data_IF_057597587098
#
_entry.id   IF_057597587098
#
_cell.length_a   1.000
_cell.length_b   1.000
_cell.length_c   1.000
_cell.angle_alpha   90.00
_cell.angle_beta   90.00
_cell.angle_gamma   90.00
#
_symmetry.space_group_name_H-M   'P 1'
#
loop_
_entity.id
_entity.type
_entity.pdbx_description
1 polymer ?
#
# COMPACT_ATOMS: atom_id res chain seq x y z
N UNK A 1 22.16 -40.30 -46.61
CA UNK A 1 23.21 -39.62 -45.75
C UNK A 1 22.75 -38.71 -44.95
N UNK A 2 22.50 -38.79 -44.01
CA UNK A 2 22.50 -38.12 -42.50
C UNK A 2 23.22 -36.67 -42.33
N UNK A 3 22.88 -35.23 -42.20
CA UNK A 3 23.66 -34.73 -41.59
C UNK A 3 22.85 -33.89 -40.50
N UNK A 4 22.45 -34.61 -39.43
CA UNK A 4 21.92 -33.56 -38.31
C UNK A 4 22.66 -32.53 -38.00
N UNK A 5 22.32 -31.12 -38.10
CA UNK A 5 23.12 -30.21 -36.77
C UNK A 5 23.01 -29.82 -35.83
N UNK A 6 23.56 -30.15 -35.20
CA UNK A 6 23.40 -29.82 -33.71
C UNK A 6 24.09 -28.40 -32.86
N UNK A 7 23.29 -27.88 -32.23
CA UNK A 7 23.48 -26.96 -31.18
C UNK A 7 23.58 -25.56 -31.18
N UNK A 8 23.29 -24.59 -30.17
CA UNK A 8 23.19 -25.17 -28.61
C UNK A 8 22.02 -24.75 -28.23
N UNK A 9 21.34 -25.39 -27.23
CA UNK A 9 20.42 -25.01 -26.53
C UNK A 9 20.72 -23.87 -25.28
N UNK A 10 20.83 -22.43 -25.25
CA UNK A 10 21.07 -21.43 -24.20
C UNK A 10 20.43 -21.70 -23.07
N UNK A 11 21.19 -22.73 -22.27
CA UNK A 11 20.13 -22.79 -20.74
C UNK A 11 20.69 -21.47 -19.97
N UNK A 12 19.56 -20.62 -20.17
CA UNK A 12 19.48 -19.28 -19.36
C UNK A 12 19.33 -19.91 -17.92
N UNK A 13 20.38 -20.50 -16.82
CA UNK A 13 20.28 -20.17 -15.90
C UNK A 13 19.93 -19.71 -14.85
N UNK A 14 18.94 -19.85 -13.87
CA UNK A 14 18.63 -18.58 -12.66
C UNK A 14 19.98 -17.26 -12.33
N UNK A 15 19.38 -16.46 -12.15
CA UNK A 15 20.42 -15.59 -11.22
C UNK A 15 19.26 -14.74 -11.01
N UNK A 16 19.21 -14.83 -9.44
CA UNK A 16 18.11 -14.35 -8.79
C UNK A 16 17.94 -12.66 -8.64
N UNK A 17 17.40 -12.10 -9.58
CA UNK A 17 17.17 -11.05 -9.45
C UNK A 17 15.64 -10.33 -8.67
N UNK A 18 16.06 -9.83 -7.43
CA UNK A 18 15.37 -8.91 -6.44
C UNK A 18 14.27 -8.41 -7.63
N UNK A 19 13.03 -9.21 -7.98
CA UNK A 19 12.07 -8.18 -8.18
C UNK A 19 11.48 -6.78 -7.59
N UNK A 20 12.89 -5.48 -7.81
CA UNK A 20 12.01 -4.77 -7.81
C UNK A 20 10.98 -4.13 -8.53
N UNK A 21 9.92 -4.55 -7.54
CA UNK A 21 8.67 -4.19 -8.30
C UNK A 21 8.29 -2.44 -8.46
N UNK A 22 8.10 -2.18 -9.61
CA UNK A 22 8.47 -0.41 -10.02
C UNK A 22 6.86 0.04 -8.80
N UNK A 23 6.89 1.24 -7.94
CA UNK A 23 5.51 1.76 -7.66
C UNK A 23 4.55 1.39 -9.01
N UNK A 24 4.37 1.70 -10.04
CA UNK A 24 3.36 1.20 -10.91
C UNK A 24 2.98 -0.22 -11.18
N UNK A 25 3.81 -1.18 -11.04
CA UNK A 25 3.30 -2.38 -10.52
C UNK A 25 2.69 -2.99 -9.93
N UNK A 26 3.18 -2.39 -8.55
CA UNK A 26 2.29 -2.59 -7.00
C UNK A 26 0.71 -2.25 -7.21
N UNK A 27 0.30 -1.30 -7.84
CA UNK A 27 -1.31 -1.25 -7.81
C UNK A 27 -1.99 -1.86 -8.78
N UNK A 28 -1.25 -2.72 -9.31
CA UNK A 28 -1.71 -3.82 -10.36
C UNK A 28 -2.14 -5.46 -9.11
N UNK A 29 -1.33 -5.16 -8.19
CA UNK A 29 -0.99 -6.35 -7.50
C UNK A 29 -1.56 -6.31 -6.13
N UNK A 30 -2.08 -4.59 -5.72
CA UNK A 30 -2.49 -4.87 -4.29
C UNK A 30 -3.67 -3.79 -4.52
N UNK A 31 -4.65 -3.79 -4.16
CA UNK A 31 -6.10 -2.60 -3.98
C UNK A 31 -5.88 -2.46 -3.02
N UNK A 32 -6.06 -0.90 -2.53
CA UNK A 32 -6.23 0.15 -1.34
C UNK A 32 -7.90 0.14 -1.42
N UNK A 33 -8.38 -0.10 0.18
CA UNK A 33 -9.95 0.54 0.05
C UNK A 33 -10.23 1.12 1.27
N UNK A 34 -10.13 2.88 1.27
CA UNK A 34 -10.40 3.80 2.57
C UNK A 34 -11.49 3.14 2.98
N UNK A 35 -11.55 2.86 4.35
CA UNK A 35 -12.74 2.43 4.88
C UNK A 35 -14.36 3.43 4.59
N UNK A 36 -15.20 2.53 4.19
CA UNK A 36 -16.26 3.39 3.10
C UNK A 36 -17.74 4.05 4.52
N UNK A 37 -17.15 3.55 6.02
CA UNK A 37 -17.59 3.90 7.48
C UNK A 37 -17.39 5.33 7.71
N UNK A 38 -18.03 6.27 8.16
CA UNK A 38 -18.31 7.41 8.67
C UNK A 38 -17.96 7.01 10.12
N UNK A 39 -15.78 7.28 10.70
CA UNK A 39 -15.97 6.50 12.08
C UNK A 39 -16.27 7.96 13.13
N UNK A 40 -16.14 8.73 12.71
CA UNK A 40 -16.20 11.01 12.88
C UNK A 40 -16.89 11.08 12.21
N UNK A 41 -18.27 11.59 12.90
CA UNK A 41 -19.17 12.75 12.19
C UNK A 41 -18.37 14.07 11.42
N UNK A 42 -18.83 14.74 10.29
CA UNK A 42 -18.33 15.51 9.20
C UNK A 42 -16.29 15.30 9.49
N UNK A 43 -16.50 14.10 9.36
CA UNK A 43 -15.02 13.64 8.74
C UNK A 43 -15.02 13.26 7.05
N UNK A 44 -14.33 12.59 6.53
CA UNK A 44 -14.33 11.97 4.85
C UNK A 44 -14.33 10.34 5.51
N UNK A 45 -14.80 9.57 4.79
CA UNK A 45 -14.99 8.33 5.22
C UNK A 45 -13.70 7.56 5.59
N UNK A 46 -13.61 7.04 6.39
CA UNK A 46 -12.33 5.97 7.16
C UNK A 46 -11.33 7.09 7.82
N UNK A 47 -11.51 8.61 7.77
CA UNK A 47 -10.87 9.19 8.81
C UNK A 47 -11.60 9.12 9.98
N UNK A 48 -10.51 9.46 11.25
CA UNK A 48 -11.25 9.58 12.96
C UNK A 48 -9.76 10.61 13.32
N UNK A 49 -10.47 10.68 14.60
CA UNK A 49 -8.61 11.48 15.43
C UNK A 49 -9.11 10.88 16.82
N UNK A 50 -7.55 10.17 16.70
CA UNK A 50 -7.57 9.60 18.25
C UNK A 50 -7.78 9.92 19.60
N UNK A 51 -7.47 9.58 20.67
CA UNK A 51 -7.94 10.34 21.97
C UNK A 51 -6.21 11.12 22.14
N UNK A 52 -5.02 10.81 21.58
CA UNK A 52 -3.79 11.89 21.20
C UNK A 52 -3.59 12.71 20.80
N UNK A 53 -4.98 13.12 19.91
CA UNK A 53 -5.03 14.26 18.63
C UNK A 53 -5.02 13.91 17.64
N UNK A 54 -4.13 13.13 17.31
CA UNK A 54 -3.80 13.01 15.30
C UNK A 54 -4.76 12.72 14.78
N UNK A 55 -4.51 13.09 13.57
CA UNK A 55 -5.33 12.22 12.58
C UNK A 55 -4.95 11.28 12.30
N UNK A 56 -6.24 10.46 11.84
CA UNK A 56 -6.03 8.69 10.99
C UNK A 56 -6.74 8.43 10.12
N UNK A 57 -6.33 7.31 9.14
CA UNK A 57 -7.13 7.34 7.94
C UNK A 57 -7.01 5.95 8.37
N UNK A 58 -8.09 4.69 8.44
CA UNK A 58 -8.61 3.84 7.99
C UNK A 58 -8.48 2.84 6.40
N UNK A 59 -7.93 1.99 6.46
CA UNK A 59 -8.85 1.53 5.22
C UNK A 59 -7.76 -0.14 4.96
N UNK A 60 -8.36 -0.40 3.90
CA UNK A 60 -8.11 -2.10 3.95
C UNK A 60 -6.90 -2.17 2.54
N UNK A 61 -6.37 -3.40 2.64
CA UNK A 61 -5.41 -3.46 1.43
C UNK A 61 -5.72 -4.87 1.09
N UNK A 62 -5.84 -5.63 -0.42
CA UNK A 62 -6.39 -6.22 -0.69
C UNK A 62 -4.93 -7.49 -1.83
N UNK A 63 -4.30 -8.38 -1.45
CA UNK A 63 -3.68 -9.07 -3.06
C UNK A 63 -4.78 -9.87 -3.22
N UNK A 64 -4.44 -9.21 -4.74
CA UNK A 64 -5.07 -9.51 -6.17
C UNK A 64 -3.95 -10.68 -6.97
N UNK A 65 -2.71 -10.79 -6.29
CA UNK A 65 -2.11 -11.87 -7.39
C UNK A 65 -2.91 -12.83 -6.62
N UNK A 66 -1.82 -13.96 -7.80
CA UNK A 66 -2.13 -15.47 -7.72
C UNK A 66 -1.15 -16.06 -6.42
N UNK A 67 -0.86 -15.33 -6.17
CA UNK A 67 0.43 -15.85 -5.01
C UNK A 67 0.24 -15.37 -3.42
N UNK A 68 0.41 -15.53 -2.47
CA UNK A 68 1.56 -15.02 -1.29
C UNK A 68 2.01 -13.56 -1.29
N UNK A 69 1.93 -12.70 -0.53
CA UNK A 69 2.46 -11.76 -0.26
C UNK A 69 3.11 -11.35 1.09
N UNK A 70 4.28 -11.36 1.44
CA UNK A 70 4.48 -10.29 2.66
C UNK A 70 3.74 -9.59 3.30
N UNK A 71 3.95 -8.75 4.07
CA UNK A 71 3.39 -7.73 4.58
C UNK A 71 3.69 -6.01 3.61
N UNK A 72 2.10 -5.89 3.34
CA UNK A 72 1.89 -4.56 2.53
C UNK A 72 2.47 -3.18 3.38
N UNK A 73 3.20 -2.07 2.69
CA UNK A 73 3.66 -0.92 3.50
C UNK A 73 3.05 -0.04 2.61
N UNK A 74 2.16 0.71 3.15
CA UNK A 74 1.53 2.02 2.31
C UNK A 74 1.93 3.25 2.52
N UNK A 75 1.83 4.08 2.12
CA UNK A 75 2.27 5.52 2.29
C UNK A 75 0.72 6.12 2.30
N UNK A 76 0.35 7.51 3.14
CA UNK A 76 -0.26 8.41 3.25
C UNK A 76 0.01 9.49 3.20
N UNK A 77 -0.64 10.58 2.13
CA UNK A 77 -0.70 12.23 2.41
C UNK A 77 -1.78 12.48 2.88
N UNK A 78 -1.57 13.78 3.29
CA UNK A 78 -2.81 14.71 3.14
C UNK A 78 -2.68 16.61 2.71
N UNK A 79 -3.85 16.69 2.12
CA UNK A 79 -3.59 18.18 1.72
C UNK A 79 -4.59 18.71 1.75
N UNK A 80 -4.40 20.12 2.15
CA UNK A 80 -5.42 21.29 2.30
C UNK A 80 -5.73 21.86 0.61
N UNK A 81 -6.75 22.47 0.81
CA UNK A 81 -7.72 23.06 -0.28
C UNK A 81 -6.75 23.27 -1.37
N UNK A 82 -5.52 23.94 -1.06
CA UNK A 82 -4.56 24.40 -2.31
C UNK A 82 -3.37 23.23 -3.14
N UNK A 83 -3.81 21.99 -2.19
CA UNK A 83 -3.20 20.85 -2.77
C UNK A 83 -1.78 20.97 -2.06
N UNK A 84 -1.27 21.80 -0.88
CA UNK A 84 0.02 21.59 -0.28
C UNK A 84 -0.16 20.24 0.89
N UNK A 85 1.33 19.92 0.79
CA UNK A 85 0.93 18.52 1.79
C UNK A 85 0.78 19.20 3.60
N UNK A 86 0.10 18.49 4.09
CA UNK A 86 -0.05 19.14 5.68
C UNK A 86 0.37 17.99 6.38
N UNK A 87 0.64 16.93 5.95
CA UNK A 87 1.19 15.51 6.32
C UNK A 87 1.33 14.34 5.68
N UNK A 88 2.09 13.40 6.16
CA UNK A 88 2.42 12.19 6.06
C UNK A 88 2.92 11.29 6.49
N UNK A 89 2.12 9.95 6.49
CA UNK A 89 2.29 8.79 7.07
C UNK A 89 2.79 7.34 6.48
N UNK A 90 2.67 6.06 7.30
CA UNK A 90 3.56 5.36 6.88
C UNK A 90 2.72 3.98 7.56
N UNK A 91 2.06 2.75 7.41
CA UNK A 91 1.84 2.13 8.17
C UNK A 91 1.63 0.67 7.21
N UNK A 92 1.82 -0.32 7.98
CA UNK A 92 2.79 -1.95 7.29
C UNK A 92 0.95 -2.78 7.98
N UNK A 93 0.50 -3.88 7.31
CA UNK A 93 -0.55 -4.52 7.41
C UNK A 93 0.52 -5.65 8.31
N UNK A 94 -0.09 -5.91 9.68
CA UNK A 94 -0.03 -6.90 10.78
C UNK A 94 0.63 -8.08 10.69
N UNK A 95 -0.32 -8.49 9.31
CA UNK A 95 -0.60 -10.04 9.17
C UNK A 95 0.76 -10.52 8.34
N UNK A 96 1.68 -11.31 9.03
CA UNK A 96 2.89 -11.48 8.15
C UNK A 96 2.94 -12.59 6.69
N UNK A 97 1.54 -12.91 6.39
CA UNK A 97 1.17 -12.97 5.05
C UNK A 97 0.34 -13.14 4.54
N UNK A 98 -0.40 -12.45 3.77
CA UNK A 98 -1.40 -12.35 2.84
C UNK A 98 -1.37 -13.65 1.44
N UNK A 99 -2.61 -14.09 2.13
CA UNK A 99 -2.86 -15.19 0.39
C UNK A 99 -3.64 -14.57 -0.21
N UNK A 100 -3.65 -15.60 -1.70
CA UNK A 100 -4.53 -14.66 -3.25
C UNK A 100 -5.94 -14.47 -2.00
N UNK A 101 -6.31 -12.95 -2.64
CA UNK A 101 -7.86 -12.61 -2.19
C UNK A 101 -7.85 -12.05 0.05
N UNK A 102 -6.85 -12.21 -0.26
CA UNK A 102 -6.43 -11.78 1.73
C UNK A 102 -6.88 -10.38 1.76
N UNK A 103 -7.75 -10.06 2.34
CA UNK A 103 -8.11 -8.42 2.97
C UNK A 103 -6.88 -8.54 4.28
N UNK A 104 -6.35 -7.34 4.66
CA UNK A 104 -5.66 -6.85 5.76
C UNK A 104 -5.84 -5.39 5.92
N UNK A 105 -5.91 -4.94 7.46
CA UNK A 105 -6.73 -3.77 7.72
C UNK A 105 -4.94 -2.89 7.72
N UNK A 106 -4.92 -1.87 7.34
CA UNK A 106 -4.14 -0.74 7.61
C UNK A 106 -4.88 0.56 8.34
N UNK A 107 -3.93 1.41 9.44
CA UNK A 107 -3.99 2.31 10.33
C UNK A 107 -3.10 3.63 10.10
N UNK A 108 -3.36 3.95 8.79
CA UNK A 108 -2.17 5.69 8.84
C UNK A 108 -2.30 6.72 9.68
N UNK A 109 -1.26 6.57 10.97
CA UNK A 109 -1.55 7.82 11.28
C UNK A 109 -0.72 9.24 11.39
N UNK A 110 -1.23 10.36 11.26
CA UNK A 110 -0.38 11.24 10.98
C UNK A 110 -0.06 12.14 11.99
N UNK A 111 1.15 11.85 12.34
CA UNK A 111 1.38 12.42 13.86
C UNK A 111 1.48 14.00 14.00
N UNK A 112 1.70 14.53 12.39
CA UNK A 112 1.84 16.34 12.73
C UNK A 112 1.01 16.51 12.52
N UNK A 113 -0.43 16.11 12.03
CA UNK A 113 -1.97 16.45 11.79
C UNK A 113 -2.83 16.64 12.86
N UNK A 114 -2.52 17.69 13.70
CA UNK A 114 -3.41 18.02 14.91
C UNK A 114 -4.04 19.33 14.89
N UNK A 115 -5.38 18.89 15.87
CA UNK A 115 -5.49 20.64 16.24
C UNK A 115 -6.54 20.97 14.71
N UNK A 116 -6.58 22.23 14.72
CA UNK A 116 -6.91 23.08 14.24
C UNK A 116 -6.41 22.61 12.58
N UNK A 117 -5.02 21.84 12.42
CA UNK A 117 -4.59 21.25 10.87
C UNK A 117 -5.82 20.33 10.23
N UNK A 118 -5.93 19.45 11.36
CA UNK A 118 -7.31 18.33 10.82
C UNK A 118 -8.41 19.02 9.57
N UNK A 119 -8.50 20.48 10.16
CA UNK A 119 -9.64 20.84 9.56
C UNK A 119 -9.56 21.59 8.30
N UNK A 120 -8.17 22.00 7.95
CA UNK A 120 -7.40 21.89 6.64
C UNK A 120 -7.33 20.89 5.99
N UNK A 121 -7.19 19.61 6.46
CA UNK A 121 -7.53 18.61 5.10
C UNK A 121 -8.79 18.55 4.61
N UNK A 122 -8.31 18.55 2.71
CA UNK A 122 -9.56 18.19 1.67
C UNK A 122 -9.46 17.26 1.19
N UNK A 123 -8.27 16.92 0.82
CA UNK A 123 -7.54 15.65 0.08
C UNK A 123 -6.53 14.67 0.33
N UNK A 124 -6.50 13.73 0.16
CA UNK A 124 -5.27 12.34 0.57
C UNK A 124 -5.56 11.66 -0.40
N UNK A 125 -3.95 10.97 -0.61
CA UNK A 125 -3.70 9.85 -1.23
C UNK A 125 -2.88 8.79 -0.90
N UNK A 126 -3.32 8.08 -0.93
CA UNK A 126 -2.66 6.54 -0.55
C UNK A 126 -2.30 5.83 -1.55
N UNK A 127 -0.37 5.17 -1.10
CA UNK A 127 -0.10 4.41 -2.44
C UNK A 127 0.51 3.05 -1.84
N UNK A 128 0.79 1.76 -2.38
CA UNK A 128 1.83 0.89 -1.65
C UNK A 128 2.91 1.18 -2.19
N UNK A 129 3.94 1.44 -1.21
CA UNK A 129 5.54 1.75 -1.24
C UNK A 129 5.99 0.47 -0.96
N UNK A 130 5.68 -0.47 -0.58
CA UNK A 130 6.30 -1.66 -0.40
C UNK A 130 5.65 -2.87 -0.32
N UNK A 131 5.94 -4.60 -0.39
CA UNK A 131 5.83 -5.40 -0.58
C UNK A 131 6.66 -6.20 0.47
N UNK A 132 6.60 -6.66 1.62
CA UNK A 132 7.46 -7.86 2.25
C UNK A 132 7.55 -8.95 1.79
N UNK A 133 8.88 -9.64 1.75
CA UNK A 133 9.37 -10.82 1.01
C UNK A 133 8.15 -11.73 1.04
N UNK A 134 7.92 -12.21 -0.29
CA UNK A 134 6.87 -13.75 -0.33
C UNK A 134 7.45 -14.81 0.70
N UNK A 135 6.88 -15.88 1.22
CA UNK A 135 7.54 -16.76 2.05
C UNK A 135 7.77 -18.20 1.40
#
# INVERSE_FOLDING_TARGET
MKAVIAWPVVALMLLGGSYGVLAGDLKDEVKIEIESSEVHSGMEPGMYVCAAGHLHIKGTVQNLTGVPMGPIKVAGKVFDADGKVLGTATASTKRPVLNPNDKAEINLEFLTVTGPLIKQVKTQELAVVAVGSRP
#
